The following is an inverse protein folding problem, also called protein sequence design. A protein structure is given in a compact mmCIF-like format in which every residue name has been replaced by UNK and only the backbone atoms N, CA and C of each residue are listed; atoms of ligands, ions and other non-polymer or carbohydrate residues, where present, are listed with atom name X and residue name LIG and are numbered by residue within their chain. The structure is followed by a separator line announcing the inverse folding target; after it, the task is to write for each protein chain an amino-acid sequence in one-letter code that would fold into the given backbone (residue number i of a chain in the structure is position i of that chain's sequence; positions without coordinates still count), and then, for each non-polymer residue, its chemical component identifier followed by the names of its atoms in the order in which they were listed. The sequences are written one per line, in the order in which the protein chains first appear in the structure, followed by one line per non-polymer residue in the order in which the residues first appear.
data_IF_944219444115
#
_entry.id   IF_944219444115
#
_cell.length_a   1.000
_cell.length_b   1.000
_cell.length_c   1.000
_cell.angle_alpha   90.00
_cell.angle_beta   90.00
_cell.angle_gamma   90.00
#
_symmetry.space_group_name_H-M   'P 1'
#
loop_
_entity.id
_entity.type
_entity.pdbx_description
1 polymer ?
#
# COMPACT_ATOMS: atom_id res chain seq x y z
N UNK A 1 -4.63 -10.13 32.51
CA UNK A 1 -2.89 -10.34 33.17
C UNK A 1 -2.69 -11.60 32.42
N UNK A 2 -1.68 -11.17 31.47
CA UNK A 2 -0.96 -12.02 30.70
C UNK A 2 0.43 -11.89 30.72
N UNK A 3 0.99 -13.26 31.45
CA UNK A 3 2.87 -13.10 31.49
C UNK A 3 3.26 -13.33 30.31
N UNK A 4 4.66 -12.24 30.01
CA UNK A 4 5.51 -12.67 29.10
C UNK A 4 6.30 -13.94 28.91
N UNK A 5 6.77 -14.19 28.26
CA UNK A 5 7.73 -15.60 27.91
C UNK A 5 8.96 -15.00 27.62
N UNK A 6 10.04 -14.75 28.45
CA UNK A 6 10.94 -14.28 28.40
C UNK A 6 12.16 -15.63 27.55
N UNK A 7 12.58 -15.64 26.45
CA UNK A 7 13.38 -16.48 25.96
C UNK A 7 14.78 -16.51 26.13
N UNK A 8 15.01 -17.36 27.11
CA UNK A 8 16.04 -17.55 27.81
C UNK A 8 17.22 -18.58 26.98
N UNK A 9 18.37 -17.81 26.42
CA UNK A 9 19.07 -18.59 25.67
C UNK A 9 19.83 -19.43 26.82
N UNK A 10 19.74 -20.63 26.32
CA UNK A 10 20.78 -21.75 26.83
C UNK A 10 20.10 -23.15 26.61
N UNK A 11 21.02 -23.99 26.12
CA UNK A 11 21.29 -25.67 26.50
C UNK A 11 20.36 -26.26 25.20
N UNK A 12 20.99 -26.81 23.99
CA UNK A 12 21.18 -27.91 23.94
C UNK A 12 22.24 -28.44 23.19
N UNK A 13 21.95 -29.53 24.61
CA UNK A 13 23.25 -30.43 24.98
C UNK A 13 22.65 -31.74 24.00
N UNK A 14 24.05 -31.73 22.91
CA UNK A 14 23.86 -33.09 22.06
C UNK A 14 25.11 -33.92 22.38
N UNK A 15 24.75 -35.11 23.21
CA UNK A 15 24.99 -36.01 23.75
C UNK A 15 26.15 -36.87 22.41
N UNK A 16 27.14 -37.06 22.45
CA UNK A 16 28.46 -37.83 22.05
C UNK A 16 27.90 -39.03 22.43
N UNK A 17 27.81 -39.88 21.74
CA UNK A 17 27.97 -41.38 21.37
C UNK A 17 29.55 -41.79 20.85
N UNK A 18 30.42 -41.87 22.06
CA UNK A 18 31.61 -42.89 21.23
C UNK A 18 31.22 -43.92 21.58
N UNK A 19 32.14 -44.71 20.36
CA UNK A 19 32.56 -46.50 20.22
C UNK A 19 33.84 -46.29 19.30
N UNK A 20 34.76 -46.81 20.02
CA UNK A 20 36.25 -46.73 19.74
C UNK A 20 35.81 -48.45 19.56
N UNK A 21 36.66 -48.50 18.28
CA UNK A 21 37.59 -49.65 18.08
C UNK A 21 38.43 -49.65 16.59
N UNK A 22 39.72 -49.47 16.91
CA UNK A 22 41.08 -49.28 16.09
C UNK A 22 41.27 -50.00 14.86
N UNK A 23 41.69 -49.22 13.94
CA UNK A 23 42.35 -49.72 13.08
C UNK A 23 42.71 -48.21 11.90
N UNK A 24 44.20 -47.84 11.90
CA UNK A 24 45.05 -47.20 11.37
C UNK A 24 45.29 -47.25 9.86
N UNK A 25 44.31 -46.85 8.79
CA UNK A 25 44.43 -46.35 7.36
C UNK A 25 43.48 -45.66 6.80
N UNK A 26 43.43 -44.63 6.67
CA UNK A 26 42.88 -43.94 5.52
C UNK A 26 41.54 -43.70 5.69
N UNK A 27 40.76 -42.57 6.41
CA UNK A 27 39.97 -41.44 5.52
C UNK A 27 39.82 -39.87 5.98
N UNK A 28 40.22 -39.10 5.04
CA UNK A 28 39.57 -37.82 5.48
C UNK A 28 38.33 -37.86 5.54
N UNK A 29 37.77 -37.87 7.22
CA UNK A 29 36.41 -37.38 7.49
C UNK A 29 36.34 -36.04 7.18
N UNK A 30 35.54 -35.72 6.12
CA UNK A 30 34.81 -35.09 5.81
C UNK A 30 33.70 -34.96 6.53
N UNK A 31 34.22 -33.77 7.70
CA UNK A 31 32.78 -33.55 8.45
C UNK A 31 31.52 -32.83 7.72
N UNK A 32 30.67 -33.07 7.63
CA UNK A 32 29.74 -32.79 6.64
C UNK A 32 28.56 -32.25 7.68
N UNK A 33 29.32 -30.88 7.74
CA UNK A 33 29.00 -29.73 8.43
C UNK A 33 27.15 -30.26 8.72
N UNK A 34 26.82 -29.89 9.32
CA UNK A 34 24.80 -30.39 9.53
C UNK A 34 24.67 -29.27 8.45
N UNK A 35 23.75 -29.49 7.16
CA UNK A 35 23.85 -28.59 6.17
C UNK A 35 22.27 -28.13 6.78
N UNK A 36 22.38 -26.69 7.32
CA UNK A 36 21.49 -26.41 7.77
C UNK A 36 20.09 -26.25 6.84
N UNK A 37 18.78 -26.65 6.96
CA UNK A 37 17.84 -26.87 6.19
C UNK A 37 17.38 -26.12 4.89
N UNK A 38 17.50 -24.68 6.26
CA UNK A 38 17.42 -23.46 5.30
C UNK A 38 18.25 -23.20 5.05
N UNK A 39 19.35 -23.15 4.33
CA UNK A 39 20.44 -23.33 3.70
C UNK A 39 20.27 -23.71 2.28
N UNK A 40 19.92 -25.42 2.02
CA UNK A 40 19.39 -25.58 0.89
C UNK A 40 18.51 -25.29 0.57
N UNK A 41 17.15 -25.01 0.76
CA UNK A 41 15.71 -24.30 0.50
C UNK A 41 16.51 -23.01 -0.14
N UNK A 42 17.26 -22.28 0.28
CA UNK A 42 17.19 -20.59 -0.71
C UNK A 42 18.14 -21.58 -1.23
N UNK A 43 19.28 -22.20 -1.50
CA UNK A 43 20.13 -22.71 -2.59
C UNK A 43 19.06 -23.34 -3.43
N UNK A 44 18.27 -24.31 -3.38
CA UNK A 44 17.56 -24.61 -4.37
C UNK A 44 17.19 -23.98 -5.50
N UNK A 45 16.95 -24.13 -6.70
CA UNK A 45 16.89 -23.48 -7.79
C UNK A 45 15.70 -23.39 -8.04
N UNK A 46 14.24 -24.15 -7.83
CA UNK A 46 13.14 -24.12 -7.97
C UNK A 46 12.18 -23.17 -6.93
N UNK A 47 12.82 -23.43 -5.74
CA UNK A 47 12.61 -22.06 -4.88
C UNK A 47 12.97 -20.64 -5.31
N UNK A 48 13.90 -20.34 -5.42
CA UNK A 48 14.70 -19.21 -6.63
C UNK A 48 14.06 -18.89 -7.73
N UNK A 49 13.47 -19.50 -8.41
CA UNK A 49 12.56 -19.56 -9.72
C UNK A 49 11.27 -19.68 -9.35
N UNK A 50 10.66 -19.82 -8.74
CA UNK A 50 9.41 -19.46 -7.98
C UNK A 50 9.11 -17.88 -7.63
N UNK A 51 10.36 -17.81 -6.12
CA UNK A 51 10.63 -16.38 -6.19
C UNK A 51 10.78 -15.27 -6.80
N UNK A 52 11.41 -15.91 -7.94
CA UNK A 52 11.60 -14.45 -9.28
C UNK A 52 10.35 -14.39 -9.91
N UNK A 53 9.20 -15.56 -10.35
CA UNK A 53 8.33 -15.66 -10.84
C UNK A 53 6.78 -15.07 -10.14
N UNK A 54 6.78 -14.97 -8.48
CA UNK A 54 6.35 -14.12 -7.66
C UNK A 54 6.76 -12.52 -7.59
N UNK A 55 7.89 -12.48 -7.83
CA UNK A 55 8.29 -11.08 -7.91
C UNK A 55 7.86 -10.28 -9.00
N UNK A 56 8.04 -10.76 -10.58
CA UNK A 56 7.21 -10.82 -11.71
C UNK A 56 5.65 -10.71 -11.21
N UNK A 57 5.15 -11.23 -10.99
CA UNK A 57 3.78 -10.93 -10.31
C UNK A 57 3.33 -9.85 -9.70
N UNK A 58 4.11 -9.74 -8.55
CA UNK A 58 3.83 -8.63 -8.07
C UNK A 58 4.05 -7.21 -8.40
N UNK A 59 4.92 -7.21 -8.99
CA UNK A 59 5.75 -6.07 -9.87
C UNK A 59 4.39 -5.29 -11.19
N UNK A 60 3.71 -6.81 -12.14
CA UNK A 60 2.47 -7.03 -12.94
C UNK A 60 1.41 -6.24 -12.22
N UNK A 61 1.21 -6.96 -10.88
CA UNK A 61 -0.27 -6.43 -10.00
C UNK A 61 0.07 -4.63 -9.78
N UNK A 62 1.24 -4.48 -8.99
CA UNK A 62 1.65 -3.14 -9.04
C UNK A 62 1.30 -2.03 -9.63
N UNK A 63 1.51 -2.40 -10.95
CA UNK A 63 1.16 -1.75 -12.49
C UNK A 63 -0.33 -1.38 -12.99
N UNK A 64 -0.86 -2.40 -12.61
CA UNK A 64 -2.42 -2.72 -12.47
C UNK A 64 -2.95 -2.02 -11.27
N UNK A 65 -2.72 -2.35 -10.35
CA UNK A 65 -2.69 -0.32 -9.03
C UNK A 65 -2.88 0.15 -9.65
N UNK A 66 -1.63 0.65 -10.24
CA UNK A 66 -1.28 2.31 -10.78
C UNK A 66 -2.19 2.64 -11.80
N UNK A 67 -2.87 1.83 -12.87
CA UNK A 67 -3.62 2.37 -13.80
C UNK A 67 -5.26 2.16 -13.04
N UNK A 68 -5.60 1.26 -12.48
CA UNK A 68 -6.58 1.38 -11.34
C UNK A 68 -7.03 2.81 -10.86
N UNK A 69 -5.85 2.94 -10.26
CA UNK A 69 -6.07 4.54 -9.70
C UNK A 69 -6.05 5.62 -10.91
N UNK A 70 -6.06 5.43 -12.27
CA UNK A 70 -5.44 6.76 -12.85
C UNK A 70 -7.18 7.17 -12.87
N UNK A 71 -8.58 6.39 -12.65
CA UNK A 71 -9.68 7.13 -12.73
C UNK A 71 -10.12 7.73 -11.87
N UNK A 72 -8.62 7.89 -10.68
CA UNK A 72 -9.29 9.69 -9.42
C UNK A 72 -8.40 10.48 -9.85
N UNK A 73 -7.47 10.89 -10.78
CA UNK A 73 -6.94 11.79 -11.03
C UNK A 73 -7.54 12.92 -11.55
N UNK A 74 -8.56 12.65 -11.97
CA UNK A 74 -9.56 13.76 -12.38
C UNK A 74 -9.83 14.63 -11.33
N UNK A 75 -9.55 14.28 -9.94
CA UNK A 75 -9.66 14.81 -9.08
C UNK A 75 -8.76 15.71 -8.25
N UNK A 76 -7.59 15.15 -8.68
CA UNK A 76 -6.72 16.20 -8.04
C UNK A 76 -6.81 17.49 -8.02
N UNK A 77 -7.14 18.29 -8.77
CA UNK A 77 -7.35 19.42 -8.39
C UNK A 77 -7.59 20.06 -7.62
N UNK A 78 -8.95 19.01 -6.48
CA UNK A 78 -9.69 19.12 -5.14
C UNK A 78 -8.91 18.93 -4.00
N UNK A 79 -7.40 18.98 -4.23
CA UNK A 79 -6.43 18.74 -3.06
C UNK A 79 -5.27 18.83 -3.63
N UNK A 80 -4.99 19.34 -4.89
CA UNK A 80 -3.83 20.23 -5.20
C UNK A 80 -3.69 21.69 -5.39
N UNK A 81 -4.70 22.23 -5.34
CA UNK A 81 -4.76 23.38 -5.60
C UNK A 81 -4.87 24.64 -3.63
N UNK A 82 -4.16 25.29 -3.91
CA UNK A 82 -4.27 26.16 -2.65
C UNK A 82 -5.80 26.89 -2.72
N UNK A 83 -6.30 26.87 -1.68
CA UNK A 83 -8.61 27.41 -1.50
C UNK A 83 -8.24 28.50 -1.97
N UNK A 84 -6.76 29.54 -1.52
CA UNK A 84 -6.98 30.83 -1.56
C UNK A 84 -6.16 31.59 -2.87
N UNK A 85 -5.77 31.03 -3.33
CA UNK A 85 -5.37 30.97 -4.90
C UNK A 85 -5.90 31.20 -5.92
N UNK A 86 -6.70 30.13 -5.73
CA UNK A 86 -8.15 29.97 -6.98
C UNK A 86 -9.49 30.47 -6.32
N UNK A 87 -10.04 30.96 -5.02
CA UNK A 87 -10.37 31.52 -4.91
C UNK A 87 -9.82 33.54 -5.30
N UNK A 88 -8.62 33.93 -4.78
CA UNK A 88 -8.12 35.42 -5.39
C UNK A 88 -8.17 35.46 -6.86
N UNK A 89 -8.06 34.12 -7.48
CA UNK A 89 -8.23 33.99 -9.35
C UNK A 89 -9.63 34.45 -9.79
N UNK A 90 -10.60 33.79 -8.83
CA UNK A 90 -12.05 33.96 -8.98
C UNK A 90 -12.51 35.42 -8.81
N UNK A 91 -12.09 35.44 -7.90
CA UNK A 91 -12.82 37.40 -7.37
C UNK A 91 -12.26 38.56 -8.00
N UNK A 92 -10.64 37.99 -8.29
CA UNK A 92 -9.99 38.96 -9.46
C UNK A 92 -10.98 39.56 -11.02
N UNK A 93 -12.07 38.33 -11.53
CA UNK A 93 -12.83 38.44 -12.32
C UNK A 93 -14.12 39.06 -12.46
N UNK A 94 -14.81 39.85 -10.55
CA UNK A 94 -15.15 40.21 -10.42
C UNK A 94 -16.80 39.71 -10.54
N UNK A 95 -16.27 38.32 -10.21
CA UNK A 95 -17.49 37.50 -10.21
C UNK A 95 -19.12 37.51 -9.83
N UNK A 96 -20.52 37.14 -10.44
CA UNK A 96 -21.62 37.71 -10.49
C UNK A 96 -22.17 36.92 -9.15
N UNK A 97 -23.05 36.76 -8.76
CA UNK A 97 -23.67 35.81 -7.74
C UNK A 97 -24.19 34.25 -8.24
N UNK A 98 -24.86 34.94 -9.81
CA UNK A 98 -24.81 33.43 -10.44
C UNK A 98 -23.23 32.58 -10.53
N UNK A 99 -22.15 33.24 -10.95
CA UNK A 99 -20.98 32.73 -11.04
C UNK A 99 -20.77 31.99 -9.96
N UNK A 100 -21.33 32.34 -8.55
CA UNK A 100 -20.77 31.79 -7.09
C UNK A 100 -21.63 30.74 -7.60
N UNK A 101 -22.99 30.94 -7.33
CA UNK A 101 -24.32 29.44 -7.73
C UNK A 101 -23.29 28.54 -9.03
N UNK A 102 -23.10 28.91 -9.81
CA UNK A 102 -22.86 27.85 -10.43
C UNK A 102 -21.72 27.04 -10.01
N UNK A 103 -20.22 27.74 -9.62
CA UNK A 103 -19.16 27.40 -8.59
C UNK A 103 -19.97 26.04 -7.81
N UNK A 104 -20.55 26.46 -6.81
CA UNK A 104 -20.92 25.76 -5.70
C UNK A 104 -21.80 25.13 -6.24
N UNK A 105 -23.09 24.89 -7.19
CA UNK A 105 -23.31 23.68 -7.78
C UNK A 105 -23.06 22.42 -8.23
N UNK A 106 -21.86 22.82 -8.94
CA UNK A 106 -20.70 22.32 -9.62
C UNK A 106 -20.01 21.41 -8.87
N UNK A 107 -19.59 21.89 -7.14
CA UNK A 107 -18.90 21.12 -6.43
C UNK A 107 -19.86 20.26 -5.91
N UNK A 108 -21.57 20.49 -6.00
CA UNK A 108 -22.49 19.44 -5.26
C UNK A 108 -22.99 18.58 -6.50
N UNK A 109 -22.34 18.56 -7.67
CA UNK A 109 -23.00 17.29 -8.67
C UNK A 109 -21.63 16.88 -8.80
N UNK A 110 -20.35 17.02 -7.64
CA UNK A 110 -19.32 17.00 -8.06
C UNK A 110 -19.16 15.48 -6.94
N UNK A 111 -19.59 16.01 -5.57
CA UNK A 111 -19.72 15.03 -4.68
C UNK A 111 -20.26 13.73 -5.00
N UNK A 112 -21.77 14.32 -5.93
CA UNK A 112 -22.86 13.37 -5.84
C UNK A 112 -21.98 12.31 -6.65
N UNK A 113 -21.66 12.26 -7.94
CA UNK A 113 -20.49 11.90 -8.95
C UNK A 113 -19.45 11.43 -7.81
N UNK A 114 -18.81 11.52 -6.89
CA UNK A 114 -18.12 10.84 -6.11
C UNK A 114 -18.66 9.55 -5.24
N UNK A 115 -19.87 10.02 -4.81
CA UNK A 115 -20.52 8.70 -4.23
C UNK A 115 -21.01 7.71 -4.93
N UNK A 116 -21.77 8.30 -6.10
CA UNK A 116 -22.05 7.20 -6.92
C UNK A 116 -20.89 6.22 -7.87
N UNK A 117 -19.52 6.34 -7.32
CA UNK A 117 -18.76 5.44 -7.89
C UNK A 117 -18.52 4.16 -7.00
N UNK A 118 -18.26 3.53 -7.55
CA UNK A 118 -18.16 2.03 -6.78
C UNK A 118 -17.22 1.98 -5.69
N UNK A 119 -17.75 1.01 -5.07
CA UNK A 119 -17.78 1.07 -3.74
C UNK A 119 -15.94 0.19 -3.22
N UNK A 120 -15.59 -0.36 -4.13
CA UNK A 120 -14.07 -1.00 -4.60
C UNK A 120 -13.60 -1.09 -6.23
N UNK A 121 -12.63 -1.36 -6.19
CA UNK A 121 -12.09 -1.78 -7.57
C UNK A 121 -11.35 -2.97 -7.69
N UNK A 122 -12.00 -3.68 -8.43
CA UNK A 122 -10.83 -5.08 -8.49
C UNK A 122 -9.73 -5.11 -8.92
N UNK A 123 -8.51 -6.00 -8.62
CA UNK A 123 -7.55 -5.68 -9.48
C UNK A 123 -6.31 -6.82 -8.82
N UNK A 124 -7.01 -8.11 -10.19
CA UNK A 124 -6.57 -9.11 -10.14
C UNK A 124 -6.80 -9.65 -8.83
N UNK A 125 -5.81 -9.95 -8.02
CA UNK A 125 -6.32 -11.02 -6.73
C UNK A 125 -6.60 -9.70 -5.49
N UNK A 126 -6.73 -8.50 -5.84
CA UNK A 126 -6.70 -7.91 -4.74
C UNK A 126 -7.88 -6.93 -4.92
N UNK A 127 -8.28 -6.43 -3.93
CA UNK A 127 -9.74 -5.12 -4.12
C UNK A 127 -9.30 -3.65 -3.41
N UNK A 128 -9.44 -2.84 -3.56
CA UNK A 128 -8.86 -1.82 -3.40
C UNK A 128 -10.63 -1.00 -2.65
N UNK A 129 -10.39 -0.80 -1.29
CA UNK A 129 -11.63 0.03 -1.05
C UNK A 129 -11.48 1.57 -1.06
N UNK A 130 -12.40 2.45 -1.72
CA UNK A 130 -12.57 3.45 -1.92
C UNK A 130 -13.54 4.36 -0.92
N UNK A 131 -13.82 4.18 0.40
CA UNK A 131 -14.26 4.45 1.10
C UNK A 131 -13.73 5.85 2.22
N UNK A 132 -12.56 4.98 2.32
CA UNK A 132 -12.09 6.60 2.86
C UNK A 132 -11.68 7.69 1.97
N UNK A 133 -10.76 7.37 0.34
CA UNK A 133 -11.02 8.05 -0.13
C UNK A 133 -12.27 9.24 -0.74
N UNK A 134 -13.30 8.82 -1.15
CA UNK A 134 -14.54 9.56 -0.95
C UNK A 134 -14.66 10.20 0.23
N UNK A 135 -14.20 9.53 1.37
CA UNK A 135 -14.61 10.48 2.75
C UNK A 135 -13.79 12.10 2.48
N UNK A 136 -12.13 11.66 2.28
CA UNK A 136 -11.61 12.43 2.37
C UNK A 136 -12.13 14.01 0.89
N UNK A 137 -12.44 12.99 -0.26
CA UNK A 137 -12.92 14.31 -1.19
C UNK A 137 -14.02 14.73 -0.59
N UNK A 138 -15.03 14.19 -0.23
CA UNK A 138 -16.36 15.00 -0.07
C UNK A 138 -16.02 16.08 1.32
N UNK A 139 -15.17 15.72 1.81
CA UNK A 139 -14.40 16.61 2.69
C UNK A 139 -13.90 18.13 2.38
N UNK A 140 -13.22 17.66 1.31
CA UNK A 140 -12.24 18.58 0.48
C UNK A 140 -13.74 19.89 -0.01
N UNK A 141 -14.30 18.94 -1.01
CA UNK A 141 -15.76 20.07 -1.55
C UNK A 141 -16.15 20.60 -0.65
N UNK A 142 -16.53 20.03 0.81
CA UNK A 142 -17.50 21.25 1.86
C UNK A 142 -16.19 22.00 2.30
N UNK A 143 -15.21 22.78 2.28
CA UNK A 143 -14.34 23.31 2.51
C UNK A 143 -14.66 24.51 1.33
N UNK A 144 -14.17 23.70 -0.12
CA UNK A 144 -14.73 24.69 -1.35
C UNK A 144 -16.16 25.46 -1.02
N UNK A 145 -16.79 24.76 -0.93
CA UNK A 145 -17.99 25.56 -1.04
C UNK A 145 -18.16 26.54 0.25
N UNK A 146 -17.45 26.31 1.34
CA UNK A 146 -17.13 27.11 2.77
C UNK A 146 -16.85 28.19 2.29
N UNK A 147 -15.54 28.01 1.69
CA UNK A 147 -14.80 29.26 1.18
C UNK A 147 -15.14 30.29 0.15
N UNK A 148 -16.28 29.15 -1.11
CA UNK A 148 -16.98 30.27 -1.65
C UNK A 148 -18.44 30.97 -1.41
N UNK A 149 -18.73 30.37 -0.17
CA UNK A 149 -19.85 30.93 0.51
C UNK A 149 -19.64 32.02 1.14
N UNK A 150 -18.32 32.08 2.21
CA UNK A 150 -17.95 33.43 2.73
C UNK A 150 -17.88 34.48 1.77
N UNK A 151 -16.82 34.09 1.17
CA UNK A 151 -16.73 35.02 -0.24
C UNK A 151 -17.62 36.12 -0.96
N UNK A 152 -18.46 35.46 -0.59
CA UNK A 152 -20.50 36.03 -1.88
C UNK A 152 -20.66 36.77 -0.51
N UNK A 153 -19.88 38.04 -0.13
CA UNK A 153 -20.56 39.24 0.96
C UNK A 153 -19.99 40.50 0.29
#
# INVERSE_FOLDING_TARGET
PIPQILISSDNIDSRSRVNTITDPQQSKVQFIAANNFFKNVIENKDVAKLTSQLATCINATKKDISTALEIFIKYNPLWQKDHEEELKSFLSNDPNVSEFENKIKYYEELSSSINSQLEFLSVGPLAIFTEHLKFALNQEIREWVIVFGQSCN
#
